data_IF_918718692966
#
_entry.id   IF_918718692966
#
_cell.length_a   1.000
_cell.length_b   1.000
_cell.length_c   1.000
_cell.angle_alpha   90.00
_cell.angle_beta   90.00
_cell.angle_gamma   90.00
#
_symmetry.space_group_name_H-M   'P 1'
#
loop_
_entity.id
_entity.type
_entity.pdbx_description
1 polymer ?
#
# COMPACT_ATOMS: atom_id res chain seq x y z
N UNK A 1 -57.86 -6.37 -21.69
CA UNK A 1 -57.13 -5.72 -22.59
C UNK A 1 -57.58 -4.66 -23.01
N UNK A 2 -57.77 -3.09 -22.51
CA UNK A 2 -59.17 -2.29 -22.48
C UNK A 2 -58.15 -1.11 -22.25
N UNK A 3 -58.58 -0.15 -23.12
CA UNK A 3 -58.05 0.80 -23.66
C UNK A 3 -59.13 1.55 -24.38
N UNK A 4 -59.43 2.98 -23.81
CA UNK A 4 -60.52 3.94 -24.63
C UNK A 4 -60.27 5.59 -23.34
N UNK A 5 -60.46 6.20 -24.18
CA UNK A 5 -61.16 7.98 -23.86
C UNK A 5 -59.47 8.94 -23.65
N UNK A 6 -59.48 9.82 -23.32
CA UNK A 6 -60.26 10.72 -24.97
C UNK A 6 -59.26 12.26 -24.53
N UNK A 7 -59.13 12.92 -25.99
CA UNK A 7 -57.96 14.20 -26.10
C UNK A 7 -59.14 15.20 -27.04
N UNK A 8 -59.19 16.42 -26.76
CA UNK A 8 -59.63 17.84 -27.28
C UNK A 8 -61.20 17.75 -26.81
N UNK A 9 -61.99 19.19 -26.78
CA UNK A 9 -61.73 20.16 -27.48
C UNK A 9 -62.27 21.45 -26.38
N UNK A 10 -62.11 22.95 -26.40
CA UNK A 10 -61.89 23.70 -27.02
C UNK A 10 -61.63 25.28 -26.49
N UNK A 11 -61.29 26.15 -27.27
CA UNK A 11 -61.54 27.88 -26.79
C UNK A 11 -62.47 28.47 -26.64
N UNK A 12 -63.32 29.92 -26.68
CA UNK A 12 -62.34 30.86 -26.98
C UNK A 12 -62.22 32.19 -25.89
N UNK A 13 -61.22 33.10 -26.36
CA UNK A 13 -61.10 34.55 -26.82
C UNK A 13 -62.55 35.64 -26.37
N UNK A 14 -62.23 36.32 -25.84
CA UNK A 14 -61.61 38.00 -26.46
C UNK A 14 -61.75 38.76 -24.83
N UNK A 15 -60.67 39.88 -24.08
CA UNK A 15 -59.67 40.10 -24.79
C UNK A 15 -59.85 42.03 -24.38
N UNK A 16 -59.21 42.63 -23.80
CA UNK A 16 -58.77 44.27 -24.11
C UNK A 16 -57.71 44.74 -23.57
N UNK A 17 -56.76 45.88 -24.24
CA UNK A 17 -55.84 46.68 -23.98
C UNK A 17 -56.22 47.69 -24.69
N UNK A 18 -55.76 49.03 -24.00
CA UNK A 18 -54.34 49.92 -23.98
C UNK A 18 -53.30 50.33 -22.77
N UNK A 19 -52.55 50.88 -22.52
CA UNK A 19 -51.67 51.56 -23.25
C UNK A 19 -50.08 52.28 -23.03
N UNK A 20 -49.05 52.11 -23.69
CA UNK A 20 -47.91 51.94 -23.11
C UNK A 20 -47.36 53.20 -22.25
N UNK A 21 -46.24 52.96 -21.31
CA UNK A 21 -44.98 54.30 -20.58
C UNK A 21 -44.00 53.21 -20.43
N UNK A 22 -43.01 53.83 -20.84
CA UNK A 22 -41.30 53.56 -20.11
C UNK A 22 -40.53 54.66 -20.23
N UNK A 23 -39.65 55.07 -19.50
CA UNK A 23 -38.61 53.75 -18.80
C UNK A 23 -37.64 54.12 -17.59
N UNK A 24 -36.82 54.16 -17.19
CA UNK A 24 -35.79 54.56 -16.06
C UNK A 24 -35.71 53.85 -14.70
N UNK A 25 -34.80 52.95 -14.61
CA UNK A 25 -33.84 53.16 -13.22
C UNK A 25 -33.73 53.82 -12.36
N UNK A 26 -33.87 52.85 -11.14
CA UNK A 26 -32.91 53.21 -10.26
C UNK A 26 -32.72 52.03 -9.51
N UNK A 27 -30.92 51.89 -8.93
CA UNK A 27 -30.82 50.46 -8.54
C UNK A 27 -30.99 50.04 -7.29
N UNK A 28 -31.46 48.92 -7.02
CA UNK A 28 -30.88 48.57 -5.40
C UNK A 28 -30.45 47.16 -5.20
N UNK A 29 -29.70 46.97 -3.93
CA UNK A 29 -28.27 46.84 -3.80
C UNK A 29 -28.23 45.00 -3.51
N UNK A 30 -27.33 43.91 -4.23
CA UNK A 30 -27.20 42.88 -3.98
C UNK A 30 -26.55 42.60 -3.05
N UNK A 31 -26.53 42.63 -2.07
CA UNK A 31 -25.63 42.53 -0.67
C UNK A 31 -25.38 40.96 -0.95
N UNK A 32 -23.60 40.24 -0.87
CA UNK A 32 -23.60 39.15 -1.17
C UNK A 32 -23.51 38.42 0.45
N UNK A 33 -23.57 37.14 0.03
CA UNK A 33 -23.22 35.81 1.08
C UNK A 33 -21.86 35.66 1.66
N UNK A 34 -21.46 35.87 2.55
CA UNK A 34 -19.86 35.52 2.57
C UNK A 34 -19.97 34.07 1.91
N UNK A 35 -19.15 33.76 1.16
CA UNK A 35 -19.11 32.13 0.88
C UNK A 35 -18.14 31.75 1.85
N UNK A 36 -18.38 30.16 1.73
CA UNK A 36 -17.46 29.51 2.54
C UNK A 36 -16.08 29.05 2.18
N UNK A 37 -15.15 29.68 1.63
CA UNK A 37 -13.58 29.17 1.23
C UNK A 37 -13.90 27.84 1.61
N UNK A 38 -13.48 27.57 3.01
CA UNK A 38 -13.40 26.56 3.74
C UNK A 38 -14.18 25.27 3.06
N UNK A 39 -15.18 25.68 2.85
CA UNK A 39 -16.36 24.40 2.30
C UNK A 39 -15.63 23.70 1.71
N UNK A 40 -15.78 24.59 0.51
CA UNK A 40 -15.56 23.85 -1.17
C UNK A 40 -14.15 23.27 -1.66
N UNK A 41 -12.77 24.09 -0.31
CA UNK A 41 -11.95 23.35 -0.39
C UNK A 41 -11.35 21.69 0.33
N UNK A 42 -12.40 22.00 1.13
CA UNK A 42 -12.15 20.26 1.81
C UNK A 42 -12.90 19.42 1.07
N UNK A 43 -14.09 19.88 0.75
CA UNK A 43 -15.13 19.25 -0.52
C UNK A 43 -14.32 18.55 -1.70
N UNK A 44 -13.42 19.22 -2.26
CA UNK A 44 -12.47 19.39 -3.15
C UNK A 44 -11.38 18.00 -2.62
N UNK A 45 -11.32 18.07 -1.50
CA UNK A 45 -9.66 17.25 -0.90
C UNK A 45 -10.55 15.67 -1.53
N UNK A 46 -11.51 16.13 0.36
CA UNK A 46 -12.74 14.82 0.27
C UNK A 46 -12.84 13.93 -1.26
N UNK A 47 -13.42 15.05 -2.30
CA UNK A 47 -13.43 14.55 -3.71
C UNK A 47 -11.88 14.13 -4.56
N UNK A 48 -11.35 14.38 -4.58
CA UNK A 48 -9.82 14.02 -5.04
C UNK A 48 -9.06 12.42 -4.21
N UNK A 49 -9.74 12.42 -3.27
CA UNK A 49 -8.96 11.77 -1.84
C UNK A 49 -9.76 10.23 -2.24
N UNK A 50 -11.43 10.43 -2.44
CA UNK A 50 -12.00 9.22 -2.55
C UNK A 50 -11.57 8.66 -3.44
N UNK A 51 -11.37 9.18 -4.84
CA UNK A 51 -10.94 8.55 -6.13
C UNK A 51 -9.65 8.17 -6.31
N UNK A 52 -8.32 8.54 -6.14
CA UNK A 52 -7.36 9.06 -6.28
C UNK A 52 -6.01 8.23 -4.60
N UNK A 53 -6.95 7.77 -3.71
CA UNK A 53 -6.16 7.73 -2.78
C UNK A 53 -6.51 5.74 -2.76
N UNK A 54 -7.44 5.08 -3.30
CA UNK A 54 -7.22 3.27 -3.35
C UNK A 54 -6.49 3.22 -4.63
N UNK A 55 -6.48 4.90 -5.46
CA UNK A 55 -5.09 4.13 -6.67
C UNK A 55 -3.87 4.21 -6.35
N UNK A 56 -3.36 5.49 -4.82
CA UNK A 56 -2.02 5.45 -4.48
C UNK A 56 -2.10 3.99 -3.99
N UNK A 57 -2.83 3.59 -3.00
CA UNK A 57 -2.71 2.26 -2.14
C UNK A 57 -2.43 1.37 -2.44
N UNK A 58 -3.38 1.19 -3.35
CA UNK A 58 -2.95 -0.27 -4.41
C UNK A 58 -1.49 -0.07 -5.29
N UNK A 59 -1.30 1.21 -6.08
CA UNK A 59 0.07 1.13 -6.75
C UNK A 59 1.33 1.00 -5.72
N UNK A 60 1.09 1.55 -4.82
CA UNK A 60 2.33 1.18 -3.60
C UNK A 60 2.55 0.08 -3.16
N UNK A 61 1.04 -1.09 -2.70
CA UNK A 61 1.15 -2.30 -2.16
C UNK A 61 1.37 -3.32 -3.73
N UNK A 62 0.70 -2.83 -4.90
CA UNK A 62 1.90 -3.52 -5.55
C UNK A 62 3.46 -3.60 -5.99
N UNK A 63 4.00 -1.92 -5.96
CA UNK A 63 5.40 -1.89 -5.97
C UNK A 63 6.02 -3.14 -4.73
N UNK A 64 5.38 -2.65 -3.56
CA UNK A 64 6.06 -3.31 -2.08
C UNK A 64 5.94 -4.96 -2.41
N UNK A 65 5.11 -5.80 -2.97
CA UNK A 65 4.68 -6.94 -3.27
C UNK A 65 6.19 -7.36 -3.87
N UNK A 66 6.13 -6.79 -5.37
CA UNK A 66 7.30 -6.45 -6.76
C UNK A 66 8.47 -6.73 -6.21
N UNK A 67 8.59 -5.92 -5.10
CA UNK A 67 9.97 -6.15 -4.30
C UNK A 67 10.43 -6.93 -3.08
N UNK A 68 9.09 -7.24 -2.56
CA UNK A 68 8.98 -8.87 -1.81
C UNK A 68 9.78 -10.00 -2.43
N UNK A 69 8.73 -10.00 -3.58
CA UNK A 69 9.10 -11.17 -4.42
C UNK A 69 11.01 -11.31 -4.86
N UNK A 70 11.31 -10.00 -5.56
CA UNK A 70 12.44 -9.72 -6.36
C UNK A 70 12.95 -10.22 -4.80
N UNK A 71 13.41 -9.31 -3.87
CA UNK A 71 14.34 -9.21 -2.57
C UNK A 71 14.35 -10.54 -2.10
N UNK A 72 13.86 -11.52 -1.91
CA UNK A 72 13.46 -12.86 -1.40
C UNK A 72 14.25 -13.86 -1.80
N UNK A 73 14.28 -14.07 -3.14
CA UNK A 73 15.34 -15.10 -3.71
C UNK A 73 16.73 -14.44 -3.98
N UNK A 74 16.63 -13.21 -3.65
CA UNK A 74 18.44 -12.02 -4.15
C UNK A 74 18.93 -12.52 -2.42
N UNK A 75 20.06 -12.65 -2.91
CA UNK A 75 21.09 -12.71 -1.62
C UNK A 75 21.35 -11.26 -0.94
N UNK A 76 20.94 -11.30 0.24
CA UNK A 76 21.25 -10.37 1.36
C UNK A 76 22.13 -9.82 2.03
N UNK A 77 22.97 -10.43 1.88
CA UNK A 77 24.50 -10.52 2.69
C UNK A 77 25.30 -10.61 1.24
N UNK A 78 27.17 -10.05 1.30
CA UNK A 78 27.62 -10.52 0.50
C UNK A 78 29.10 -9.75 1.03
N UNK A 79 30.20 -10.99 1.24
CA UNK A 79 31.56 -10.36 1.34
C UNK A 79 32.30 -10.78 0.14
N UNK A 80 33.20 -10.18 -0.12
CA UNK A 80 34.63 -10.16 -1.52
C UNK A 80 35.75 -10.21 -0.38
N UNK A 81 36.00 -10.34 0.64
CA UNK A 81 37.05 -10.34 1.39
C UNK A 81 38.69 -11.15 0.63
N UNK A 82 38.20 -12.52 0.83
CA UNK A 82 38.79 -14.07 0.43
C UNK A 82 38.39 -14.64 -0.36
N UNK A 83 37.37 -14.62 -0.84
CA UNK A 83 36.46 -15.05 -1.63
C UNK A 83 35.07 -14.42 -1.85
N UNK A 84 34.52 -14.54 -2.91
CA UNK A 84 33.17 -14.10 -2.78
C UNK A 84 32.36 -14.76 -2.45
N UNK A 85 31.86 -14.47 -1.30
CA UNK A 85 30.66 -14.98 -0.20
C UNK A 85 29.01 -14.39 -0.59
N UNK A 86 28.11 -14.94 -0.73
CA UNK A 86 27.29 -14.69 -1.05
C UNK A 86 25.92 -15.59 -0.05
N UNK A 87 25.13 -14.52 0.67
CA UNK A 87 23.88 -15.59 1.95
C UNK A 87 23.25 -15.01 1.42
N UNK A 88 21.89 -16.00 0.90
CA UNK A 88 20.73 -15.24 0.37
C UNK A 88 19.37 -16.31 1.61
N UNK A 89 18.03 -15.92 1.80
CA UNK A 89 17.54 -16.82 2.72
C UNK A 89 17.14 -18.14 2.64
N UNK A 90 17.59 -18.78 1.31
CA UNK A 90 18.01 -20.31 1.35
C UNK A 90 19.53 -20.91 1.31
N UNK A 91 20.19 -20.04 0.83
CA UNK A 91 21.79 -20.68 0.48
C UNK A 91 22.61 -19.73 0.67
N UNK A 92 23.79 -20.30 1.28
CA UNK A 92 25.30 -19.76 1.77
C UNK A 92 25.97 -20.29 0.45
N UNK A 93 26.77 -19.76 -0.22
CA UNK A 93 27.77 -19.45 -1.70
C UNK A 93 28.61 -18.78 -1.52
N UNK A 94 29.85 -19.52 -2.15
CA UNK A 94 31.33 -19.19 -2.01
C UNK A 94 31.83 -19.38 -3.31
N UNK A 95 31.78 -18.55 -4.29
CA UNK A 95 32.68 -18.82 -5.12
C UNK A 95 34.34 -18.51 -4.93
N UNK A 96 35.12 -19.70 -5.56
CA UNK A 96 36.39 -19.99 -5.53
C UNK A 96 36.68 -20.07 -7.13
N UNK A 97 38.67 -20.00 -7.11
CA UNK A 97 39.24 -20.17 -8.15
C UNK A 97 39.10 -21.70 -8.65
N UNK A 98 38.60 -22.44 -7.08
CA UNK A 98 38.29 -23.87 -7.66
C UNK A 98 36.83 -24.41 -8.15
N UNK A 99 36.27 -23.32 -8.67
CA UNK A 99 34.13 -23.48 -8.57
C UNK A 99 33.46 -22.66 -7.38
N UNK A 100 32.34 -23.03 -7.87
CA UNK A 100 30.95 -22.48 -6.68
C UNK A 100 30.53 -23.67 -5.32
N UNK A 101 30.92 -23.61 -4.12
CA UNK A 101 30.27 -24.60 -3.45
C UNK A 101 29.08 -23.50 -3.05
N UNK A 102 27.92 -24.55 -3.02
CA UNK A 102 26.54 -24.03 -2.39
C UNK A 102 26.11 -24.61 -1.02
N UNK A 103 25.82 -24.26 -0.42
CA UNK A 103 25.40 -25.24 1.41
C UNK A 103 23.80 -24.35 1.28
N UNK A 104 22.86 -25.54 1.51
CA UNK A 104 21.59 -24.97 1.85
C UNK A 104 21.75 -24.58 3.25
N UNK A 105 20.61 -23.66 3.33
CA UNK A 105 20.18 -23.30 5.07
C UNK A 105 19.47 -24.82 6.06
N UNK A 106 19.15 -25.81 5.44
CA UNK A 106 18.62 -26.95 5.99
C UNK A 106 20.37 -28.03 6.68
N UNK A 107 21.16 -27.82 5.59
CA UNK A 107 22.48 -28.49 5.50
C UNK A 107 23.63 -27.89 7.13
N UNK A 108 23.41 -26.40 7.01
CA UNK A 108 23.96 -25.60 7.97
C UNK A 108 24.48 -26.35 9.64
N UNK A 109 25.61 -26.92 9.54
CA UNK A 109 26.26 -27.28 11.15
C UNK A 109 25.84 -26.75 12.45
N UNK A 110 25.23 -25.80 12.74
CA UNK A 110 24.83 -24.54 13.52
C UNK A 110 22.93 -24.58 13.44
N UNK A 111 22.15 -25.49 14.52
CA UNK A 111 21.22 -25.35 14.84
C UNK A 111 20.39 -23.83 15.09
N UNK A 112 21.01 -22.79 15.84
CA UNK A 112 20.68 -22.12 16.17
C UNK A 112 20.42 -21.25 15.14
N UNK A 113 21.48 -21.18 14.11
CA UNK A 113 21.36 -20.32 12.99
C UNK A 113 20.58 -20.61 12.03
N UNK A 114 20.34 -22.41 11.79
CA UNK A 114 19.24 -22.93 10.84
C UNK A 114 18.04 -22.40 11.70
N UNK A 115 17.89 -22.05 12.29
CA UNK A 115 16.70 -21.43 12.76
C UNK A 115 16.11 -20.15 12.74
N UNK A 116 17.28 -19.30 12.68
CA UNK A 116 17.10 -18.10 12.11
C UNK A 116 16.65 -17.64 10.81
N UNK A 117 17.60 -18.42 10.13
CA UNK A 117 16.97 -18.37 8.75
C UNK A 117 16.08 -19.49 8.19
N UNK A 118 15.59 -20.06 8.82
CA UNK A 118 14.32 -21.16 8.68
C UNK A 118 12.80 -19.59 8.92
N UNK A 119 13.25 -19.03 10.05
CA UNK A 119 12.17 -18.22 10.66
C UNK A 119 12.24 -16.84 9.47
N UNK A 120 13.52 -16.56 8.93
CA UNK A 120 13.49 -15.77 7.69
C UNK A 120 13.11 -15.84 6.35
N UNK A 121 13.04 -17.53 6.17
CA UNK A 121 12.48 -18.09 4.76
C UNK A 121 10.96 -17.90 4.99
N UNK A 122 10.16 -18.43 6.22
CA UNK A 122 9.07 -18.08 6.67
C UNK A 122 7.91 -17.03 6.85
N UNK A 123 8.78 -15.91 7.24
CA UNK A 123 8.13 -14.80 7.26
C UNK A 123 8.36 -14.13 6.02
N UNK A 124 9.08 -14.39 4.64
CA UNK A 124 9.52 -13.78 4.16
C UNK A 124 7.95 -13.99 2.90
N UNK A 125 8.07 -15.60 2.95
CA UNK A 125 6.55 -16.30 2.55
C UNK A 125 5.66 -15.31 2.63
N UNK A 126 4.98 -15.76 3.97
CA UNK A 126 4.22 -15.15 4.70
C UNK A 126 3.56 -13.70 3.97
N UNK A 127 5.20 -12.73 4.49
CA UNK A 127 5.07 -11.39 3.43
C UNK A 127 4.49 -11.19 2.14
N UNK A 128 4.87 -12.59 1.47
CA UNK A 128 4.38 -12.34 -0.16
C UNK A 128 2.74 -12.51 -0.33
N UNK A 129 2.63 -13.97 0.49
CA UNK A 129 1.27 -13.95 0.43
C UNK A 129 0.34 -12.67 0.94
N UNK A 130 0.60 -12.12 2.29
CA UNK A 130 -0.20 -11.48 2.61
C UNK A 130 -0.42 -9.90 2.05
N UNK A 131 1.21 -9.69 1.27
CA UNK A 131 1.19 -8.36 0.83
C UNK A 131 0.12 -8.60 -0.68
N UNK A 132 0.29 -9.98 -1.57
CA UNK A 132 0.02 -10.42 -2.92
C UNK A 132 -1.83 -10.27 -2.03
N UNK A 133 -2.31 -10.68 -0.82
CA UNK A 133 -3.88 -10.46 -0.41
C UNK A 133 -3.94 -8.74 -0.78
N UNK A 134 -2.71 -7.93 -0.08
CA UNK A 134 -3.35 -6.90 0.55
C UNK A 134 -3.39 -5.87 -0.92
N UNK A 135 -2.25 -6.55 -2.48
CA UNK A 135 -2.88 -5.46 -3.70
C UNK A 135 -4.69 -6.37 -3.89
N UNK A 136 -4.82 -7.47 -3.74
CA UNK A 136 -6.48 -7.77 -4.55
C UNK A 136 -7.40 -7.14 -3.65
N UNK A 137 -6.99 -6.54 -2.40
CA UNK A 137 -8.36 -5.91 -1.49
C UNK A 137 -8.23 -4.65 -1.83
N UNK A 138 -6.69 -3.99 -2.64
CA UNK A 138 -6.87 -2.55 -3.15
C UNK A 138 -7.62 -2.61 -4.32
N UNK A 139 -7.16 -3.61 -5.07
CA UNK A 139 -7.71 -3.68 -6.30
C UNK A 139 -9.36 -3.86 -6.27
N UNK A 140 -9.83 -4.59 -5.39
CA UNK A 140 -11.55 -4.54 -5.20
C UNK A 140 -11.93 -3.91 -4.50
N UNK A 141 -11.39 -2.62 -3.76
CA UNK A 141 -11.55 -1.32 -3.24
C UNK A 141 -11.98 -0.59 -4.10
N UNK A 142 -11.70 -0.73 -5.53
CA UNK A 142 -11.68 0.14 -6.48
C UNK A 142 -12.75 -0.21 -7.00
N UNK A 143 -13.33 -1.25 -6.88
CA UNK A 143 -14.41 -1.64 -8.04
C UNK A 143 -15.88 -1.93 -6.73
N UNK A 144 -15.45 -1.88 -5.40
CA UNK A 144 -16.77 -1.76 -4.59
C UNK A 144 -17.08 -0.85 -3.56
N UNK A 145 -15.66 0.37 -4.12
CA UNK A 145 -15.64 1.34 -3.14
C UNK A 145 -15.66 1.08 -1.89
N UNK A 146 -16.47 2.04 -1.14
CA UNK A 146 -16.01 2.30 0.52
C UNK A 146 -16.24 0.80 1.80
N UNK A 147 -17.06 -0.33 1.39
CA UNK A 147 -17.25 -1.57 1.82
C UNK A 147 -16.05 -2.12 1.82
N UNK A 148 -15.06 -2.41 0.92
CA UNK A 148 -13.49 -2.77 0.99
C UNK A 148 -12.50 -2.33 2.07
N UNK A 149 -12.54 -1.11 2.22
CA UNK A 149 -11.50 -0.03 2.89
C UNK A 149 -11.09 -0.56 4.33
N UNK A 150 -11.74 -1.01 5.15
CA UNK A 150 -11.13 -1.52 6.62
C UNK A 150 -10.53 -2.93 6.80
N UNK A 151 -10.98 -3.51 5.47
CA UNK A 151 -9.69 -4.91 4.94
C UNK A 151 -8.95 -4.65 4.60
N UNK A 152 -8.88 -4.07 3.87
CA UNK A 152 -7.13 -3.04 2.99
C UNK A 152 -6.49 -2.78 4.21
N UNK A 153 -6.83 -2.32 5.47
CA UNK A 153 -6.29 -1.52 6.50
C UNK A 153 -5.67 -2.66 7.05
N UNK A 154 -6.49 -4.09 7.38
CA UNK A 154 -6.11 -5.08 8.33
C UNK A 154 -5.24 -5.58 7.24
N UNK A 155 -5.25 -6.10 5.81
CA UNK A 155 -4.26 -6.38 5.14
C UNK A 155 -2.80 -5.60 5.12
N UNK A 156 -2.51 -4.96 5.01
CA UNK A 156 -1.69 -3.77 4.80
C UNK A 156 -1.26 -3.61 6.20
N UNK A 157 -1.77 -3.92 7.45
CA UNK A 157 -1.07 -3.79 8.67
C UNK A 157 -0.10 -5.04 8.81
N UNK A 158 -0.64 -6.23 8.14
CA UNK A 158 -0.15 -7.60 8.19
C UNK A 158 0.75 -7.67 7.54
N UNK A 159 0.88 -7.06 6.32
CA UNK A 159 2.14 -7.07 5.35
C UNK A 159 2.88 -6.26 6.24
N UNK A 160 2.85 -4.84 6.63
CA UNK A 160 3.76 -3.89 7.27
C UNK A 160 4.84 -4.99 8.78
N UNK A 161 3.63 -5.79 9.31
CA UNK A 161 4.11 -6.39 10.22
C UNK A 161 5.24 -7.58 10.15
N UNK A 162 4.84 -8.45 9.00
CA UNK A 162 5.31 -9.66 8.80
C UNK A 162 6.65 -9.16 7.87
N UNK A 163 6.85 -7.93 7.09
CA UNK A 163 7.54 -7.85 6.95
C UNK A 163 8.56 -7.37 7.66
N UNK A 164 8.19 -6.43 9.34
CA UNK A 164 9.10 -5.91 9.81
C UNK A 164 9.81 -7.23 10.66
N UNK A 165 9.17 -8.24 10.81
CA UNK A 165 9.68 -9.28 11.64
C UNK A 165 10.51 -9.84 10.92
N UNK A 166 10.17 -10.11 9.55
CA UNK A 166 11.47 -10.79 8.34
C UNK A 166 12.94 -9.95 8.73
N UNK A 167 12.52 -8.62 8.54
CA UNK A 167 13.48 -8.04 8.10
C UNK A 167 14.60 -7.68 10.10
N UNK A 168 13.57 -7.82 10.78
CA UNK A 168 13.86 -7.99 12.53
C UNK A 168 14.73 -9.15 12.31
N UNK A 169 14.42 -10.51 12.05
CA UNK A 169 14.91 -11.90 12.16
C UNK A 169 16.79 -11.53 11.03
N UNK A 170 16.77 -10.81 10.03
CA UNK A 170 17.74 -10.66 9.42
C UNK A 170 18.77 -9.97 9.79
N UNK A 171 18.52 -8.66 10.59
CA UNK A 171 19.34 -7.81 11.28
C UNK A 171 19.60 -8.69 12.82
N UNK A 172 18.41 -9.44 13.24
CA UNK A 172 19.50 -10.16 14.59
C UNK A 172 20.38 -11.20 13.77
N UNK A 173 20.21 -11.61 12.70
CA UNK A 173 20.82 -12.70 12.36
C UNK A 173 22.29 -11.90 11.95
N UNK A 174 22.30 -10.91 11.19
CA UNK A 174 23.98 -10.12 10.85
C UNK A 174 24.18 -9.72 12.02
N UNK A 175 23.97 -9.73 13.34
CA UNK A 175 24.40 -9.33 14.45
C UNK A 175 24.44 -9.92 15.42
N UNK A 176 24.42 -11.47 15.29
CA UNK A 176 24.52 -12.35 16.12
C UNK A 176 25.78 -13.15 15.54
N UNK A 177 26.43 -13.30 16.85
CA UNK A 177 27.39 -14.63 16.89
C UNK A 177 27.00 -15.80 16.85
N UNK A 178 27.28 -16.81 15.96
CA UNK A 178 26.57 -18.34 15.84
C UNK A 178 27.50 -19.15 15.91
N UNK A 179 27.57 -20.13 16.84
CA UNK A 179 28.53 -21.68 17.14
C UNK A 179 29.93 -20.89 17.56
N UNK A 180 30.15 -20.28 17.84
CA UNK A 180 31.41 -19.18 18.04
C UNK A 180 32.13 -18.79 16.90
N UNK A 181 31.22 -18.69 15.82
CA UNK A 181 31.88 -17.47 14.60
C UNK A 181 31.69 -16.58 14.93
N UNK A 182 32.57 -14.99 14.73
CA UNK A 182 32.19 -13.89 14.99
C UNK A 182 31.12 -13.21 14.29
N UNK A 183 30.80 -12.38 14.61
CA UNK A 183 29.39 -11.36 13.67
C UNK A 183 29.37 -11.38 12.41
N UNK A 184 28.87 -11.42 11.39
CA UNK A 184 28.92 -10.94 9.55
C UNK A 184 29.07 -9.60 9.87
N UNK A 185 28.92 -8.56 10.62
CA UNK A 185 29.96 -7.27 10.90
C UNK A 185 30.97 -7.43 10.56
N UNK A 186 31.44 -8.23 11.20
CA UNK A 186 33.46 -8.01 11.78
C UNK A 186 33.85 -9.49 10.83
N UNK A 187 32.93 -10.32 10.30
CA UNK A 187 33.20 -10.99 9.02
C UNK A 187 33.17 -10.12 7.22
N UNK A 188 33.15 -8.67 7.72
CA UNK A 188 32.70 -7.89 6.40
C UNK A 188 31.80 -7.91 5.73
N UNK A 189 30.63 -8.82 5.78
CA UNK A 189 29.56 -8.43 5.32
C UNK A 189 28.93 -7.77 4.81
N UNK A 190 28.45 -7.16 3.69
CA UNK A 190 27.15 -6.06 3.45
C UNK A 190 26.58 -6.14 3.41
N UNK A 191 25.11 -5.55 3.86
CA UNK A 191 23.75 -5.78 2.97
C UNK A 191 24.00 -5.60 1.29
N UNK A 192 23.32 -6.11 1.05
CA UNK A 192 23.11 -6.66 -0.76
C UNK A 192 22.16 -6.25 -0.97
N UNK A 193 21.75 -6.57 -2.38
CA UNK A 193 20.24 -5.84 -3.70
C UNK A 193 19.23 -6.85 -2.56
N UNK A 194 19.17 -8.24 -2.10
CA UNK A 194 17.97 -8.55 -1.46
C UNK A 194 17.24 -8.06 -0.25
N UNK A 195 18.11 -7.56 0.67
CA UNK A 195 17.96 -6.70 1.97
C UNK A 195 17.52 -5.55 1.30
N UNK A 196 18.14 -4.81 0.45
CA UNK A 196 17.82 -3.19 0.07
C UNK A 196 16.47 -3.38 -0.21
N UNK A 197 16.57 -4.20 -1.60
CA UNK A 197 14.84 -4.42 -1.73
C UNK A 197 13.95 -4.67 -0.65
N UNK A 198 14.12 -5.22 0.10
CA UNK A 198 13.01 -5.93 1.09
C UNK A 198 12.97 -4.77 1.92
N UNK A 199 13.76 -4.03 2.56
CA UNK A 199 13.52 -2.70 3.25
C UNK A 199 13.02 -1.82 2.26
N UNK A 200 13.16 -1.55 1.18
CA UNK A 200 12.17 -0.35 0.39
C UNK A 200 11.03 -1.22 0.17
N UNK A 201 10.76 -2.41 -0.39
CA UNK A 201 9.00 -3.27 0.55
C UNK A 201 8.65 -2.49 1.59
N UNK A 202 8.97 -3.03 2.72
CA UNK A 202 8.56 -2.70 3.98
C UNK A 202 8.29 -1.27 3.96
N UNK A 203 8.97 -0.16 3.58
CA UNK A 203 8.88 1.23 3.54
C UNK A 203 7.39 1.98 2.63
N UNK A 204 7.41 1.01 1.64
CA UNK A 204 6.33 1.47 0.55
C UNK A 204 5.00 1.17 1.42
N UNK A 205 5.37 -0.62 2.47
CA UNK A 205 4.00 -0.72 2.80
C UNK A 205 3.75 0.22 3.53
N UNK A 206 4.34 0.77 4.82
CA UNK A 206 4.43 1.64 6.15
C UNK A 206 4.05 2.89 5.17
N UNK A 207 4.08 3.36 4.08
CA UNK A 207 3.37 4.52 3.64
C UNK A 207 2.01 3.98 3.27
N UNK A 208 1.59 3.00 2.39
CA UNK A 208 0.07 2.33 1.67
C UNK A 208 -0.53 1.97 3.68
N UNK A 209 0.27 1.81 4.51
CA UNK A 209 -0.74 1.31 5.61
C UNK A 209 -0.90 2.92 6.39
N UNK A 210 -0.47 3.90 6.46
CA UNK A 210 -0.42 5.37 7.01
C UNK A 210 -1.41 5.36 6.09
N UNK A 211 -2.25 5.55 4.78
CA UNK A 211 -2.28 6.30 4.00
C UNK A 211 -4.22 5.62 4.51
N UNK A 212 -3.88 4.38 4.59
CA UNK A 212 -5.21 3.47 4.68
C UNK A 212 -5.60 3.96 6.13
N UNK A 213 -4.97 4.18 7.30
CA UNK A 213 -5.60 4.79 8.44
C UNK A 213 -5.94 5.93 8.32
N UNK A 214 -5.88 7.18 7.47
CA UNK A 214 -6.38 7.79 7.39
C UNK A 214 -7.69 7.96 6.83
N UNK A 215 -7.78 6.70 6.32
CA UNK A 215 -9.11 6.62 5.21
C UNK A 215 -10.09 6.30 6.64
N UNK A 216 -9.87 5.82 7.70
CA UNK A 216 -10.46 5.51 8.51
C UNK A 216 -11.06 6.58 9.73
N UNK A 217 -12.39 7.43 8.85
CA UNK A 217 -13.21 8.10 9.42
C UNK A 217 -13.73 7.25 11.20
N UNK A 218 -12.56 7.52 12.08
CA UNK A 218 -13.15 6.18 13.31
C UNK A 218 -14.65 6.49 13.51
N UNK A 219 -16.13 5.91 13.84
CA UNK A 219 -17.09 6.15 14.21
C UNK A 219 -17.02 6.54 15.83
N UNK A 220 -17.53 8.08 16.14
CA UNK A 220 -17.68 8.27 17.10
C UNK A 220 -18.74 7.18 18.14
N UNK A 221 -18.52 6.39 18.55
CA UNK A 221 -19.12 5.11 18.96
C UNK A 221 -18.44 4.65 20.40
N UNK A 222 -17.77 5.38 21.43
CA UNK A 222 -17.89 5.52 22.43
C UNK A 222 -18.79 6.70 23.21
N UNK A 223 -19.39 6.11 23.91
CA UNK A 223 -20.43 7.27 24.74
C UNK A 223 -19.57 7.68 26.08
#
# INVERSE_FOLDING_TARGET
MSTTEQQAEAQPVVAETPEAAAPETTTEEKTNEPVEGGSVAAAAEDALLTNVTPTIFTALSFIAFVLFVIGTPLPWLRSDVTSRQQISLWSYEVETASGNQVTKVADFGCDKMKEYFRGAEAFSIITIFVSAVTVLVGVLTRFRGTSAKPLGTVFAFLTFLSSLVCWGIGVAAYRRDFCNQPTFDQQRFRLYTGAGLFVAGWVLSAVAFAISLKDIKVPKALP
#
